data_IF_736953406295
#
_entry.id   IF_736953406295
#
_cell.length_a   1.000
_cell.length_b   1.000
_cell.length_c   1.000
_cell.angle_alpha   90.00
_cell.angle_beta   90.00
_cell.angle_gamma   90.00
#
_symmetry.space_group_name_H-M   'P 1'
#
loop_
_entity.id
_entity.type
_entity.pdbx_description
1 polymer ?
#
# COMPACT_ATOMS: atom_id res chain seq x y z
N UNK A 1 6.32 10.50 16.30
CA UNK A 1 7.09 10.52 17.17
C UNK A 1 8.86 10.54 17.21
N UNK A 2 8.85 11.39 18.21
CA UNK A 2 10.45 12.10 18.00
C UNK A 2 11.05 11.07 18.50
N UNK A 3 12.08 10.69 17.82
CA UNK A 3 13.51 9.52 17.63
C UNK A 3 14.63 10.04 18.21
N UNK A 4 15.52 9.98 19.57
CA UNK A 4 16.63 10.34 19.40
C UNK A 4 17.38 9.69 19.13
N UNK A 5 18.87 10.13 18.09
CA UNK A 5 19.65 9.39 17.74
C UNK A 5 21.06 10.23 18.42
N UNK A 6 21.70 9.11 19.31
CA UNK A 6 22.62 9.35 20.08
C UNK A 6 24.07 9.22 18.98
N UNK A 7 24.85 10.48 18.98
CA UNK A 7 25.99 10.58 18.32
C UNK A 7 27.40 10.16 18.89
N UNK A 8 28.34 9.60 18.62
CA UNK A 8 29.86 8.78 19.34
C UNK A 8 30.21 9.90 19.85
N UNK A 9 29.86 11.28 18.97
CA UNK A 9 31.09 12.33 18.95
C UNK A 9 30.33 13.65 19.13
N UNK A 10 28.99 13.93 19.22
CA UNK A 10 28.61 15.30 19.25
C UNK A 10 27.44 14.91 19.83
N UNK A 11 26.39 16.35 20.05
CA UNK A 11 24.85 16.08 20.67
C UNK A 11 23.94 15.27 19.66
N UNK A 12 23.34 14.41 20.61
CA UNK A 12 22.12 13.34 20.33
C UNK A 12 21.18 14.63 19.08
N UNK A 13 20.92 14.00 17.99
CA UNK A 13 20.06 14.40 17.30
C UNK A 13 18.91 13.88 17.26
N UNK A 14 17.81 14.87 17.15
CA UNK A 14 15.86 14.44 17.51
C UNK A 14 15.58 14.47 16.09
N UNK A 15 15.10 13.18 15.79
CA UNK A 15 14.29 13.02 14.39
C UNK A 15 12.75 13.29 14.51
N UNK A 16 11.70 13.75 14.30
CA UNK A 16 10.34 14.22 14.12
C UNK A 16 9.69 14.38 12.46
N UNK A 17 10.08 14.25 11.91
CA UNK A 17 9.87 14.59 10.93
C UNK A 17 10.44 12.80 9.58
N UNK A 18 9.29 12.28 8.56
CA UNK A 18 10.07 11.38 7.80
C UNK A 18 10.32 11.98 6.67
N UNK A 19 11.33 11.55 6.31
CA UNK A 19 12.40 12.17 5.24
C UNK A 19 11.84 11.77 4.02
N UNK A 20 11.03 10.85 3.63
CA UNK A 20 9.93 10.59 2.29
C UNK A 20 9.13 11.49 1.92
N UNK A 21 8.08 12.03 2.41
CA UNK A 21 7.21 13.37 2.11
C UNK A 21 8.39 14.46 1.20
N UNK A 22 7.40 15.01 0.46
CA UNK A 22 7.72 16.20 -0.76
C UNK A 22 6.81 16.80 -0.58
N UNK A 23 5.87 17.92 0.31
CA UNK A 23 5.01 18.67 0.10
C UNK A 23 5.40 19.44 -1.20
N UNK A 24 6.81 20.36 -1.33
CA UNK A 24 6.72 20.69 -2.41
C UNK A 24 6.84 20.36 -4.02
N UNK A 25 6.58 19.05 -4.05
CA UNK A 25 6.64 18.44 -5.14
C UNK A 25 5.82 19.25 -6.11
N UNK A 26 6.18 19.62 -7.42
CA UNK A 26 5.72 20.40 -8.25
C UNK A 26 5.47 19.32 -10.25
N UNK A 27 4.66 19.68 -10.84
CA UNK A 27 4.51 19.02 -11.99
C UNK A 27 5.81 19.22 -13.00
N UNK A 28 6.36 20.78 -12.75
CA UNK A 28 7.30 20.76 -13.35
C UNK A 28 8.94 20.19 -12.71
N UNK A 29 8.91 19.84 -11.77
CA UNK A 29 9.95 19.80 -10.81
C UNK A 29 10.01 18.06 -11.35
N UNK A 30 9.19 17.26 -11.55
CA UNK A 30 9.10 15.85 -11.66
C UNK A 30 9.44 15.91 -13.34
N UNK A 31 8.97 16.61 -14.46
CA UNK A 31 9.43 16.78 -15.73
C UNK A 31 10.70 16.99 -15.99
N UNK A 32 11.97 17.16 -14.59
CA UNK A 32 13.12 17.56 -14.89
C UNK A 32 14.03 16.24 -14.63
N UNK A 33 13.28 15.14 -13.84
CA UNK A 33 14.00 14.25 -13.28
C UNK A 33 14.69 13.28 -14.20
N UNK A 34 15.72 12.60 -14.14
CA UNK A 34 16.10 12.04 -15.42
C UNK A 34 15.95 10.50 -15.15
N UNK A 35 15.74 9.53 -16.12
CA UNK A 35 14.95 8.27 -16.07
C UNK A 35 15.98 7.65 -15.16
N UNK A 36 15.71 6.38 -14.19
CA UNK A 36 16.58 5.87 -13.38
C UNK A 36 17.08 4.15 -13.77
N UNK A 37 16.11 4.10 -14.49
CA UNK A 37 15.80 2.62 -15.18
C UNK A 37 16.44 2.55 -16.62
N UNK A 38 16.30 3.28 -17.62
CA UNK A 38 16.67 2.81 -19.12
C UNK A 38 16.67 5.03 -19.54
N UNK A 39 17.89 4.96 -20.45
CA UNK A 39 18.50 6.56 -20.39
C UNK A 39 16.77 7.19 -21.40
N UNK A 40 16.32 6.45 -22.21
CA UNK A 40 14.87 6.59 -22.67
C UNK A 40 13.55 6.54 -22.05
N UNK A 41 13.75 5.89 -20.70
CA UNK A 41 12.82 5.42 -19.85
C UNK A 41 11.83 6.52 -19.53
N UNK A 42 10.63 6.09 -18.53
CA UNK A 42 9.80 6.95 -18.41
C UNK A 42 9.77 6.81 -16.39
N UNK A 43 10.77 5.99 -16.31
CA UNK A 43 10.53 6.02 -14.50
C UNK A 43 11.68 6.52 -13.46
N UNK A 44 11.20 7.12 -12.97
CA UNK A 44 12.12 8.37 -12.54
C UNK A 44 12.21 8.43 -10.54
N UNK A 45 12.69 9.19 -10.33
CA UNK A 45 12.56 8.97 -8.75
C UNK A 45 11.55 9.51 -8.34
N UNK A 46 10.65 10.46 -9.03
CA UNK A 46 9.69 11.26 -8.81
C UNK A 46 8.42 10.16 -8.86
N UNK A 47 8.52 9.12 -9.41
CA UNK A 47 7.25 8.11 -10.10
C UNK A 47 7.64 6.65 -9.74
N UNK A 48 8.28 6.83 -8.84
CA UNK A 48 8.92 5.37 -8.31
C UNK A 48 8.78 5.50 -6.58
N UNK A 49 8.62 3.93 -5.86
CA UNK A 49 8.79 4.14 -5.00
C UNK A 49 9.94 3.87 -3.93
N UNK A 50 10.46 4.78 -2.92
CA UNK A 50 11.95 4.84 -2.53
C UNK A 50 11.90 3.34 -1.85
N UNK A 51 13.06 3.02 -1.42
CA UNK A 51 13.51 2.14 -0.47
C UNK A 51 13.43 2.48 0.78
N UNK A 52 13.02 1.87 1.66
CA UNK A 52 12.80 2.89 3.04
C UNK A 52 13.38 1.55 4.00
N UNK A 53 13.55 2.64 4.92
CA UNK A 53 13.32 1.94 6.54
C UNK A 53 11.47 1.84 7.13
N UNK A 54 11.17 0.97 7.86
CA UNK A 54 9.99 1.08 8.52
C UNK A 54 9.83 -0.52 9.35
N UNK A 55 8.64 0.11 10.46
CA UNK A 55 7.92 -0.94 10.61
C UNK A 55 6.25 -0.52 11.05
N UNK A 56 5.57 -1.75 11.35
CA UNK A 56 4.37 -1.78 10.83
C UNK A 56 3.92 -3.13 11.95
N UNK A 57 2.87 -3.12 13.14
CA UNK A 57 2.81 -4.39 13.61
C UNK A 57 1.19 -3.95 13.96
N UNK A 58 0.57 -5.25 13.37
CA UNK A 58 -0.77 -5.51 13.20
C UNK A 58 -1.36 -6.56 14.59
N UNK A 59 -2.37 -6.89 15.20
CA UNK A 59 -2.50 -7.17 16.30
C UNK A 59 -3.82 -8.52 15.21
N UNK A 60 -3.63 -10.02 15.11
CA UNK A 60 -4.66 -10.66 14.86
C UNK A 60 -4.66 -11.73 15.98
N UNK A 61 -6.19 -11.62 16.33
CA UNK A 61 -6.95 -12.78 16.99
C UNK A 61 -8.02 -13.72 16.22
N UNK A 62 -8.26 -15.03 16.83
CA UNK A 62 -9.51 -15.54 16.46
C UNK A 62 -10.35 -14.87 17.60
N UNK A 63 -11.92 -15.11 16.60
CA UNK A 63 -13.10 -14.49 17.15
C UNK A 63 -12.92 -15.35 18.94
N UNK A 64 -12.99 -16.39 19.39
CA UNK A 64 -12.06 -16.85 20.73
C UNK A 64 -11.47 -16.05 21.98
N UNK A 65 -10.30 -15.93 21.11
CA UNK A 65 -9.04 -15.29 21.60
C UNK A 65 -9.49 -13.68 21.80
N UNK A 66 -10.56 -12.70 21.59
CA UNK A 66 -10.64 -11.72 21.57
C UNK A 66 -11.70 -12.33 22.19
N UNK A 67 -12.68 -12.09 22.19
CA UNK A 67 -13.63 -12.68 23.87
C UNK A 67 -12.66 -12.92 25.52
N UNK A 68 -12.24 -14.04 25.02
CA UNK A 68 -11.02 -14.18 26.05
C UNK A 68 -10.41 -12.84 26.82
N UNK A 69 -9.76 -12.29 25.69
CA UNK A 69 -8.90 -11.20 26.45
C UNK A 69 -9.28 -9.82 26.38
N UNK A 70 -10.51 -9.80 26.41
CA UNK A 70 -11.52 -8.34 25.79
C UNK A 70 -11.22 -7.44 24.95
N UNK A 71 -10.63 -8.16 23.68
CA UNK A 71 -9.83 -7.29 22.77
C UNK A 71 -11.11 -6.45 22.07
N UNK A 72 -11.27 -5.36 21.34
CA UNK A 72 -11.85 -4.73 20.39
C UNK A 72 -11.75 -5.09 19.16
N UNK A 73 -12.19 -5.74 18.21
CA UNK A 73 -11.61 -5.90 16.69
C UNK A 73 -12.42 -5.07 16.25
N UNK A 74 -11.49 -4.61 14.95
CA UNK A 74 -11.71 -3.21 13.99
C UNK A 74 -12.30 -3.61 12.89
N UNK A 75 -11.66 -5.00 12.19
CA UNK A 75 -11.97 -5.34 10.65
C UNK A 75 -11.74 -6.90 11.21
N UNK A 76 -12.44 -7.41 10.20
CA UNK A 76 -12.21 -8.89 9.71
C UNK A 76 -11.71 -8.96 8.41
N UNK A 77 -10.60 -10.13 8.73
CA UNK A 77 -10.36 -10.49 6.85
C UNK A 77 -11.45 -11.77 6.79
N UNK A 78 -11.89 -10.81 5.35
CA UNK A 78 -12.87 -11.81 4.85
C UNK A 78 -11.78 -12.74 4.18
N UNK A 79 -10.92 -12.73 3.48
CA UNK A 79 -10.31 -13.47 2.19
C UNK A 79 -9.26 -13.01 1.56
N UNK A 80 -8.13 -13.70 1.85
CA UNK A 80 -6.78 -13.78 0.59
C UNK A 80 -7.03 -14.49 -0.34
N UNK A 81 -5.77 -13.90 -1.07
CA UNK A 81 -5.88 -14.57 -2.58
C UNK A 81 -4.14 -14.08 -2.84
N UNK A 82 -3.44 -15.23 -3.52
CA UNK A 82 -2.16 -14.67 -4.17
C UNK A 82 -2.28 -15.69 -5.76
N UNK A 83 -1.65 -14.54 -7.21
CA UNK A 83 -1.83 -15.13 -8.28
C UNK A 83 -0.56 -14.98 -8.51
N UNK A 84 0.04 -16.06 -9.81
CA UNK A 84 1.56 -15.60 -10.62
C UNK A 84 1.21 -14.64 -11.90
N UNK A 85 1.90 -13.89 -12.30
CA UNK A 85 1.99 -13.99 -13.65
C UNK A 85 3.08 -13.69 -14.28
N UNK A 86 3.75 -13.56 -15.35
CA UNK A 86 5.42 -13.61 -15.74
C UNK A 86 6.20 -13.02 -15.12
N UNK A 87 7.07 -13.05 -14.85
CA UNK A 87 8.34 -12.09 -14.19
C UNK A 87 8.49 -10.44 -15.26
N UNK A 88 8.76 -11.30 -16.25
CA UNK A 88 8.37 -8.94 -16.98
C UNK A 88 7.80 -8.30 -16.73
N UNK A 89 6.20 -8.71 -16.43
CA UNK A 89 5.51 -8.18 -16.29
C UNK A 89 4.59 -8.15 -14.77
N UNK A 90 5.93 -8.00 -13.75
CA UNK A 90 5.44 -8.89 -11.92
C UNK A 90 4.29 -7.34 -11.74
N UNK A 91 4.37 -6.33 -12.23
CA UNK A 91 3.56 -5.46 -11.29
C UNK A 91 2.08 -5.49 -11.91
N UNK A 92 2.04 -6.17 -12.96
CA UNK A 92 0.48 -6.37 -12.96
C UNK A 92 -0.07 -7.85 -12.33
N UNK A 93 0.41 -8.61 -10.95
CA UNK A 93 0.13 -9.32 -10.65
C UNK A 93 -0.96 -8.96 -9.23
N UNK A 94 -1.23 -7.72 -8.80
CA UNK A 94 -2.53 -7.36 -8.26
C UNK A 94 -3.61 -7.31 -9.03
N UNK A 95 -3.70 -7.54 -10.25
CA UNK A 95 -5.22 -7.48 -10.89
C UNK A 95 -5.67 -9.11 -11.02
N UNK A 96 -4.75 -10.17 -11.69
CA UNK A 96 -5.38 -11.39 -11.02
C UNK A 96 -5.81 -12.07 -9.60
N UNK A 97 -4.59 -10.94 -8.89
CA UNK A 97 -5.09 -11.87 -7.11
C UNK A 97 -6.33 -11.00 -6.30
N UNK A 98 -6.70 -9.68 -6.98
CA UNK A 98 -8.09 -9.07 -6.86
C UNK A 98 -9.21 -9.86 -7.39
N UNK A 99 -9.18 -10.05 -8.71
CA UNK A 99 -10.06 -11.18 -9.16
C UNK A 99 -10.35 -12.09 -8.48
N UNK A 100 -9.34 -12.72 -7.92
CA UNK A 100 -9.34 -14.47 -7.08
C UNK A 100 -9.90 -13.90 -6.17
N UNK A 101 -9.42 -12.78 -5.08
CA UNK A 101 -9.89 -12.54 -4.12
C UNK A 101 -11.08 -12.09 -3.90
N UNK A 102 -11.88 -11.08 -4.63
CA UNK A 102 -13.36 -10.45 -5.24
C UNK A 102 -14.34 -12.00 -5.55
N UNK A 103 -13.85 -12.99 -6.01
CA UNK A 103 -14.89 -13.97 -6.80
C UNK A 103 -15.19 -14.80 -5.03
N UNK A 104 -13.89 -14.97 -4.50
CA UNK A 104 -13.73 -15.83 -3.38
C UNK A 104 -14.48 -14.94 -1.98
N UNK A 105 -14.35 -13.95 -1.77
CA UNK A 105 -15.17 -12.92 -1.17
C UNK A 105 -16.65 -12.97 -1.29
N UNK A 106 -16.53 -13.18 -2.56
CA UNK A 106 -18.24 -13.04 -3.38
C UNK A 106 -18.89 -11.61 -3.48
N UNK A 107 -17.70 -10.66 -3.41
CA UNK A 107 -17.55 -9.34 -3.45
C UNK A 107 -17.91 -8.75 -5.09
N UNK A 108 -17.77 -7.84 -5.04
CA UNK A 108 -17.94 -6.75 -6.89
C UNK A 108 -16.93 -5.91 -6.19
N UNK A 109 -16.03 -5.33 -7.15
CA UNK A 109 -15.42 -4.48 -7.12
C UNK A 109 -15.77 -3.28 -6.38
N UNK A 110 -16.82 -2.90 -7.19
CA UNK A 110 -17.97 -1.35 -6.77
C UNK A 110 -18.47 -1.45 -5.20
N UNK A 111 -18.16 -2.55 -4.60
CA UNK A 111 -18.97 -2.57 -2.96
C UNK A 111 -17.68 -2.08 -2.20
N UNK A 112 -16.28 -2.21 -2.52
CA UNK A 112 -15.32 -1.57 -1.70
C UNK A 112 -14.88 -0.19 -1.72
N UNK A 113 -14.83 0.00 -0.47
CA UNK A 113 -14.70 1.52 -0.04
C UNK A 113 -13.41 2.20 -0.09
N UNK A 114 -12.50 1.17 0.06
CA UNK A 114 -11.24 1.58 0.35
C UNK A 114 -10.16 0.84 -0.19
N UNK A 115 -8.99 1.28 -1.29
CA UNK A 115 -8.66 0.25 -2.29
C UNK A 115 -6.86 0.96 -1.36
N UNK A 116 -5.76 0.08 -0.66
CA UNK A 116 -4.75 0.03 -0.45
C UNK A 116 -4.12 -0.59 -1.78
N UNK A 117 -3.46 -0.08 -2.82
CA UNK A 117 -2.54 -0.78 -3.57
C UNK A 117 -1.00 -0.07 -3.37
N UNK A 118 -0.08 -1.29 -2.95
CA UNK A 118 1.39 -0.37 -2.92
C UNK A 118 1.63 -0.42 -4.71
N UNK A 119 2.20 1.34 -4.71
CA UNK A 119 3.05 1.73 -5.49
C UNK A 119 4.32 1.52 -6.08
N UNK A 120 4.78 0.55 -5.98
CA UNK A 120 6.12 -0.12 -6.67
C UNK A 120 6.60 1.25 -7.85
N UNK A 121 5.61 1.55 -8.58
CA UNK A 121 5.50 2.20 -9.89
C UNK A 121 4.57 3.33 -10.00
N UNK A 122 4.48 4.32 -10.91
CA UNK A 122 3.33 5.17 -10.71
C UNK A 122 2.47 4.27 -11.94
N UNK A 123 3.51 3.96 -13.45
CA UNK A 123 2.99 3.55 -14.36
C UNK A 123 2.36 1.82 -14.29
N UNK A 124 3.21 1.31 -13.16
CA UNK A 124 2.59 0.56 -12.45
C UNK A 124 1.52 0.13 -11.48
N UNK A 125 0.90 0.98 -10.99
CA UNK A 125 -0.19 1.58 -10.24
C UNK A 125 -1.47 1.80 -11.35
N UNK A 126 -1.14 2.77 -12.26
CA UNK A 126 -2.09 3.06 -13.19
C UNK A 126 -2.29 1.97 -14.13
N UNK A 127 -1.65 0.90 -14.74
CA UNK A 127 -1.78 -0.18 -15.20
C UNK A 127 -2.99 -0.71 -14.70
N UNK A 128 -2.77 -1.25 -13.09
CA UNK A 128 -3.58 -1.76 -12.56
C UNK A 128 -5.05 -1.29 -12.55
N UNK A 129 -5.08 -0.23 -11.65
CA UNK A 129 -6.46 0.39 -12.42
C UNK A 129 -7.37 0.50 -13.10
N UNK A 130 -6.52 0.57 -14.44
CA UNK A 130 -7.36 0.43 -15.75
C UNK A 130 -7.31 -1.12 -16.17
N UNK A 131 -6.54 -2.23 -15.47
CA UNK A 131 -7.19 -3.40 -15.95
C UNK A 131 -8.30 -3.89 -15.12
N UNK A 132 -8.30 -3.10 -13.89
CA UNK A 132 -9.74 -3.15 -12.73
C UNK A 132 -10.63 -2.43 -13.35
N UNK A 133 -10.86 -1.18 -14.17
CA UNK A 133 -11.99 -0.48 -14.40
C UNK A 133 -12.18 0.48 -13.57
N UNK A 134 -10.89 0.60 -13.00
CA UNK A 134 -11.09 2.47 -11.98
C UNK A 134 -10.27 3.74 -13.19
N UNK A 135 -11.05 4.72 -11.91
CA UNK A 135 -10.43 5.66 -13.12
C UNK A 135 -8.69 5.93 -12.88
N UNK A 136 -7.60 6.91 -13.50
CA UNK A 136 -6.36 7.13 -12.87
C UNK A 136 -6.46 7.90 -11.48
N UNK A 137 -7.48 8.98 -11.52
CA UNK A 137 -8.01 9.75 -10.30
C UNK A 137 -8.89 9.46 -9.24
N UNK A 138 -8.90 7.79 -9.32
CA UNK A 138 -9.93 7.41 -8.20
C UNK A 138 -9.65 7.58 -6.70
N UNK A 139 -10.99 8.15 -6.20
CA UNK A 139 -10.49 8.72 -4.90
C UNK A 139 -10.65 7.60 -3.90
N UNK A 140 -10.95 6.34 -4.40
CA UNK A 140 -11.15 5.29 -3.29
C UNK A 140 -9.73 4.50 -3.10
N UNK A 141 -8.42 5.27 -3.87
CA UNK A 141 -7.19 4.26 -4.30
C UNK A 141 -6.52 5.46 -3.27
N UNK A 142 -5.87 4.65 -2.06
CA UNK A 142 -4.46 5.33 -1.65
C UNK A 142 -5.17 6.29 -1.03
N UNK A 143 -6.38 6.92 -0.48
CA UNK A 143 -6.74 8.33 0.10
C UNK A 143 -5.70 8.87 1.31
N UNK A 144 -4.89 8.62 1.54
CA UNK A 144 -3.95 8.72 2.38
C UNK A 144 -2.58 9.17 1.86
N UNK A 145 -2.42 8.52 0.88
CA UNK A 145 -0.80 8.48 0.09
C UNK A 145 -0.46 7.01 -0.10
N UNK A 146 0.06 7.00 -0.97
CA UNK A 146 0.46 5.49 -1.39
C UNK A 146 2.36 5.74 -1.23
N UNK A 147 3.00 4.47 -1.63
CA UNK A 147 4.30 4.34 -1.44
C UNK A 147 5.41 5.60 -2.24
N UNK A 148 4.91 6.17 -3.31
CA UNK A 148 5.39 6.89 -4.13
C UNK A 148 5.70 8.10 -2.53
N UNK A 149 4.92 8.66 -2.28
CA UNK A 149 4.81 9.72 -1.44
C UNK A 149 5.07 9.26 0.15
N UNK A 150 5.35 8.28 0.42
CA UNK A 150 5.08 8.04 1.84
C UNK A 150 6.09 6.69 2.24
N UNK A 151 7.15 6.17 1.59
CA UNK A 151 7.70 5.37 1.49
C UNK A 151 7.07 3.73 0.89
N UNK A 152 8.57 2.61 0.78
CA UNK A 152 7.92 1.27 0.61
C UNK A 152 9.19 0.10 1.17
N UNK A 153 8.86 0.68 2.51
CA UNK A 153 9.69 -0.29 3.78
C UNK A 153 9.14 -1.96 3.18
N UNK A 154 10.01 -2.37 2.19
CA UNK A 154 9.73 -3.57 1.81
C UNK A 154 8.34 -4.98 2.83
N UNK A 155 9.29 -5.22 3.68
CA UNK A 155 9.01 -6.15 4.66
C UNK A 155 7.49 -5.72 5.57
N UNK A 156 7.28 -4.51 5.51
CA UNK A 156 6.76 -3.50 6.36
C UNK A 156 5.15 -3.28 5.77
N UNK A 157 5.41 -2.65 4.44
CA UNK A 157 4.02 -2.31 3.22
C UNK A 157 2.99 -3.13 3.12
N UNK A 158 2.98 -4.66 3.75
CA UNK A 158 1.79 -5.36 2.99
C UNK A 158 1.17 -5.12 4.69
N UNK A 159 1.52 -5.00 5.63
CA UNK A 159 1.20 -4.17 7.29
C UNK A 159 0.63 -3.07 7.19
N UNK A 160 1.56 -2.06 6.57
CA UNK A 160 1.32 -0.79 6.67
C UNK A 160 -0.35 -0.42 5.84
N UNK A 161 -0.85 -1.27 4.40
CA UNK A 161 -1.90 -1.51 3.72
C UNK A 161 -2.50 -1.65 4.58
N UNK A 162 -2.34 -2.77 4.99
CA UNK A 162 -3.58 -3.91 5.94
C UNK A 162 -4.41 -1.95 7.17
N UNK A 163 -2.72 -1.79 7.97
CA UNK A 163 -3.49 -0.97 8.92
C UNK A 163 -4.06 0.30 8.79
N UNK A 164 -3.48 1.23 6.89
CA UNK A 164 -4.02 2.01 6.65
C UNK A 164 -5.46 2.24 5.94
N UNK A 165 -5.78 1.05 5.59
CA UNK A 165 -7.20 0.54 5.13
C UNK A 165 -8.23 0.44 5.98
N UNK A 166 -7.88 -0.14 7.41
CA UNK A 166 -8.44 -0.30 8.86
C UNK A 166 -8.77 0.92 9.18
N UNK A 167 -8.07 1.41 9.62
CA UNK A 167 -8.20 3.22 10.15
C UNK A 167 -9.12 3.94 8.98
N UNK A 168 -8.46 3.80 7.59
CA UNK A 168 -9.43 4.11 6.63
C UNK A 168 -10.86 3.99 6.96
N UNK A 169 -11.75 2.78 7.10
CA UNK A 169 -12.90 2.41 6.74
C UNK A 169 -13.35 2.73 8.31
N UNK A 170 -12.37 2.86 9.82
CA UNK A 170 -13.11 3.48 10.68
C UNK A 170 -13.36 5.07 11.05
N UNK A 171 -12.72 5.54 9.83
CA UNK A 171 -12.80 6.83 10.05
C UNK A 171 -14.15 7.51 9.39
N UNK A 172 -13.90 6.58 7.76
CA UNK A 172 -15.18 6.61 7.15
C UNK A 172 -16.30 6.68 7.14
N UNK A 173 -16.43 5.16 8.35
CA UNK A 173 -17.61 4.53 8.32
C UNK A 173 -17.86 3.27 7.01
N UNK A 174 -17.24 3.10 6.05
CA UNK A 174 -16.91 2.39 5.00
C UNK A 174 -16.86 1.25 5.35
N UNK A 175 -16.74 -0.60 4.83
CA UNK A 175 -17.42 -1.35 5.08
C UNK A 175 -16.46 -2.48 4.57
N UNK A 176 -15.93 -2.57 3.57
CA UNK A 176 -15.33 -3.08 2.95
C UNK A 176 -13.56 -2.12 2.55
N UNK A 177 -12.22 -2.92 2.80
CA UNK A 177 -11.20 -2.38 1.89
C UNK A 177 -10.88 -3.83 1.15
N UNK A 178 -10.08 -3.30 0.38
CA UNK A 178 -9.04 -4.20 -0.83
C UNK A 178 -7.82 -3.77 -0.48
N UNK A 179 -6.82 -4.63 -0.12
CA UNK A 179 -5.48 -4.39 0.28
C UNK A 179 -4.63 -5.24 -1.31
N UNK A 180 -4.04 -4.54 -1.61
CA UNK A 180 -3.04 -5.61 -2.75
C UNK A 180 -1.56 -4.66 -2.95
N UNK A 181 -0.58 -5.90 -3.42
CA UNK A 181 0.39 -5.48 -4.00
C UNK A 181 1.03 -6.66 -4.81
N UNK A 182 2.10 -6.10 -5.88
CA UNK A 182 3.13 -6.70 -6.72
C UNK A 182 3.94 -7.51 -5.69
N UNK A 183 4.48 -8.42 -6.37
CA UNK A 183 5.03 -9.30 -5.27
C UNK A 183 6.91 -9.76 -6.41
N UNK A 184 7.85 -9.34 -6.02
CA UNK A 184 8.71 -10.03 -6.68
C UNK A 184 8.64 -11.32 -7.71
N UNK A 185 9.35 -11.48 -8.64
CA UNK A 185 9.31 -12.71 -9.48
C UNK A 185 8.37 -13.21 -10.13
N UNK A 186 7.07 -11.86 -10.45
CA UNK A 186 6.03 -12.11 -11.07
C UNK A 186 5.06 -12.94 -9.92
N UNK A 187 4.40 -12.19 -8.90
CA UNK A 187 3.59 -12.37 -8.03
C UNK A 187 2.57 -11.75 -8.05
N UNK A 188 1.33 -11.67 -7.37
CA UNK A 188 0.76 -10.24 -6.82
C UNK A 188 -0.12 -11.14 -5.78
N UNK A 189 -0.56 -10.17 -4.33
CA UNK A 189 -1.67 -10.61 -3.59
C UNK A 189 -2.83 -9.72 -2.94
N UNK A 190 -3.93 -10.41 -2.41
CA UNK A 190 -4.90 -9.33 -2.59
C UNK A 190 -5.71 -10.27 -1.24
N UNK A 191 -5.75 -9.21 -0.16
CA UNK A 191 -6.79 -9.37 0.56
C UNK A 191 -7.40 -8.21 1.38
N UNK A 192 -9.38 -8.77 1.71
CA UNK A 192 -10.44 -8.06 1.70
C UNK A 192 -10.61 -7.92 2.91
N UNK A 193 -10.76 -7.28 3.54
CA UNK A 193 -11.18 -6.90 4.93
C UNK A 193 -12.46 -5.99 5.14
N UNK A 194 -12.90 -6.37 6.06
CA UNK A 194 -14.75 -5.69 6.89
C UNK A 194 -14.14 -5.01 8.24
N UNK A 195 -14.66 -3.74 8.21
CA UNK A 195 -14.92 -3.45 9.49
C UNK A 195 -15.95 -3.69 10.29
N UNK A 196 -15.69 -3.91 11.72
CA UNK A 196 -16.53 -4.48 12.75
C UNK A 196 -16.66 -3.62 13.78
#
# INVERSE_FOLDING_TARGET
MPVTISSKKGEAQIVSQDEQPRPETTLEGLAKLRPIVRPTGTVTAGNASGVNDGACALLLASQAAAAKFGLTPKARVVASAASGVLPRVMGIGPVPAVHKVLAKARLQLSQIDVIELNEAFAAQALAVLRDLGLPDDSGLVNPNGGAIAIGHPLGASGARLVMAAVNQLQRTGGRYALCTMCIGVGQGIAMILERV
#
